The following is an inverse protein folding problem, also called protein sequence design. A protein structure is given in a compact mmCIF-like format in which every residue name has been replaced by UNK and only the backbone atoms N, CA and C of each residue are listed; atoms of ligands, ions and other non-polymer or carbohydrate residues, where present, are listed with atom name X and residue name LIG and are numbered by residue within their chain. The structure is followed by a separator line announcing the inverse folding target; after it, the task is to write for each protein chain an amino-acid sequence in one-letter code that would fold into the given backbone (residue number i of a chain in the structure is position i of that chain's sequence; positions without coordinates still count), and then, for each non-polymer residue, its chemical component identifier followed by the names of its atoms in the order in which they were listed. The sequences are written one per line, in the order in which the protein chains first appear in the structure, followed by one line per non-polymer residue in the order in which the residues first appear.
data_IF_999747069368
#
_entry.id   IF_999747069368
#
_cell.length_a   1.000
_cell.length_b   1.000
_cell.length_c   1.000
_cell.angle_alpha   90.00
_cell.angle_beta   90.00
_cell.angle_gamma   90.00
#
_symmetry.space_group_name_H-M   'P 1'
#
loop_
_entity.id
_entity.type
_entity.pdbx_description
1 polymer ?
#
# COMPACT_ATOMS: atom_id res chain seq x y z
N UNK A 1 -11.64 7.65 -33.45
CA UNK A 1 -10.36 7.51 -32.90
C UNK A 1 -10.37 6.48 -31.70
N UNK A 2 -9.43 5.13 -31.67
CA UNK A 2 -8.77 4.63 -30.39
C UNK A 2 -7.91 4.69 -29.80
N UNK A 3 -8.78 5.30 -28.44
CA UNK A 3 -7.39 5.58 -27.81
C UNK A 3 -6.73 4.78 -27.21
N UNK A 4 -5.44 5.02 -27.34
CA UNK A 4 -4.19 3.75 -26.89
C UNK A 4 -4.54 4.06 -25.55
N UNK A 5 -5.24 2.89 -24.84
CA UNK A 5 -5.14 2.65 -23.92
C UNK A 5 -3.36 2.25 -23.15
N UNK A 6 -3.01 3.44 -22.15
CA UNK A 6 -1.65 2.99 -21.45
C UNK A 6 -1.67 1.66 -20.75
N UNK A 7 -0.95 0.85 -20.89
CA UNK A 7 -0.86 -0.07 -20.64
C UNK A 7 0.09 -0.44 -19.56
N UNK A 8 1.24 0.41 -19.57
CA UNK A 8 2.36 0.34 -18.88
C UNK A 8 2.17 -0.13 -17.22
N UNK A 9 3.72 -0.44 -16.82
CA UNK A 9 3.30 -1.31 -15.44
C UNK A 9 2.91 -0.39 -14.79
N UNK A 10 2.30 -0.61 -13.66
CA UNK A 10 2.04 0.19 -12.29
C UNK A 10 3.24 0.86 -11.51
N UNK A 11 3.33 2.45 -11.82
CA UNK A 11 4.18 2.61 -10.90
C UNK A 11 3.68 3.09 -9.34
N UNK A 12 3.78 2.67 -8.50
CA UNK A 12 3.72 2.70 -7.43
C UNK A 12 4.53 3.35 -6.88
N UNK A 13 4.66 4.64 -6.44
CA UNK A 13 6.19 5.46 -5.81
C UNK A 13 5.91 5.58 -4.53
N UNK A 14 6.97 5.88 -3.64
CA UNK A 14 6.94 5.57 -2.47
C UNK A 14 6.53 7.04 -1.91
N UNK A 15 5.74 6.81 -0.79
CA UNK A 15 5.90 7.78 0.15
C UNK A 15 6.47 7.95 1.16
N UNK A 16 7.31 8.41 1.70
CA UNK A 16 8.50 8.63 2.68
C UNK A 16 7.73 9.39 3.94
N UNK A 17 7.48 8.56 5.20
CA UNK A 17 7.32 9.43 6.33
C UNK A 17 8.83 10.24 7.00
N UNK A 18 8.58 11.29 7.51
CA UNK A 18 9.33 12.67 7.81
C UNK A 18 9.59 11.76 8.97
N UNK A 19 10.99 11.90 9.39
CA UNK A 19 11.36 11.40 10.75
C UNK A 19 10.33 12.42 12.19
N UNK A 20 10.13 11.50 12.64
CA UNK A 20 8.89 12.77 13.97
C UNK A 20 7.92 12.19 13.28
N UNK A 21 6.60 11.89 12.36
CA UNK A 21 5.81 11.81 12.20
C UNK A 21 5.19 10.82 12.94
N UNK A 22 4.39 10.93 14.26
CA UNK A 22 3.37 9.97 14.89
C UNK A 22 3.01 9.24 14.15
N UNK A 23 2.63 7.46 14.61
CA UNK A 23 2.33 6.64 13.83
C UNK A 23 1.15 7.01 13.42
N UNK A 24 0.72 6.68 12.76
CA UNK A 24 -0.64 6.39 11.67
C UNK A 24 -1.30 5.38 11.54
N UNK A 25 -2.13 5.14 11.82
CA UNK A 25 -3.12 3.53 11.64
C UNK A 25 -3.62 3.72 10.16
N UNK A 26 -3.62 4.61 9.45
CA UNK A 26 -4.05 4.77 7.93
C UNK A 26 -2.50 4.57 7.41
N UNK A 27 -2.84 3.60 6.17
CA UNK A 27 -2.29 3.20 4.84
C UNK A 27 -2.71 2.98 3.62
N UNK A 28 -2.06 4.38 2.88
CA UNK A 28 -2.83 4.98 1.76
C UNK A 28 -2.36 4.74 0.66
N UNK A 29 -2.82 3.90 -0.74
CA UNK A 29 -2.32 3.00 -1.85
C UNK A 29 -2.63 3.95 -2.32
N UNK A 30 -1.98 4.33 -3.90
CA UNK A 30 -2.54 5.20 -4.95
C UNK A 30 -2.39 3.81 -6.05
N UNK A 31 -3.54 3.94 -6.80
CA UNK A 31 -3.54 2.79 -8.02
C UNK A 31 -3.51 3.97 -9.94
N UNK A 32 -2.93 3.61 -10.56
CA UNK A 32 -3.14 4.58 -11.18
C UNK A 32 -4.32 4.41 -12.20
N UNK A 33 -5.25 3.82 -12.00
CA UNK A 33 -6.56 3.66 -12.62
C UNK A 33 -7.42 3.20 -11.48
N UNK A 34 -8.81 3.95 -11.59
CA UNK A 34 -9.33 3.49 -10.82
C UNK A 34 -10.14 1.87 -10.41
N UNK A 35 -10.16 1.19 -9.69
CA UNK A 35 -10.77 0.12 -8.87
C UNK A 35 -12.13 -0.21 -8.34
N UNK A 36 -12.46 -1.54 -8.79
CA UNK A 36 -13.42 -1.96 -8.42
C UNK A 36 -13.61 -1.68 -6.56
N UNK A 37 -14.75 -1.74 -6.29
CA UNK A 37 -15.10 -1.67 -4.70
C UNK A 37 -15.20 -2.83 -4.30
N UNK A 38 -15.53 -3.97 -5.34
CA UNK A 38 -15.50 -5.37 -4.84
C UNK A 38 -14.51 -5.67 -4.39
N UNK A 39 -13.06 -5.53 -4.75
CA UNK A 39 -11.91 -5.85 -4.92
C UNK A 39 -11.02 -4.85 -3.39
N UNK A 40 -12.07 -4.35 -2.67
CA UNK A 40 -11.70 -3.41 -1.01
C UNK A 40 -11.90 -4.56 -0.16
N UNK A 41 -11.47 -5.96 0.06
CA UNK A 41 -11.33 -7.03 1.12
C UNK A 41 -10.00 -6.99 1.79
N UNK A 42 -9.73 -6.75 2.94
CA UNK A 42 -8.56 -6.66 3.49
C UNK A 42 -7.97 -8.44 3.02
N UNK A 43 -8.50 -9.38 2.45
CA UNK A 43 -7.68 -10.31 2.13
C UNK A 43 -7.20 -10.20 0.65
N UNK A 44 -7.30 -8.93 0.29
CA UNK A 44 -6.51 -8.86 -1.17
C UNK A 44 -4.91 -7.89 -0.50
N UNK A 45 -4.71 -7.12 0.25
CA UNK A 45 -3.91 -6.61 0.78
C UNK A 45 -2.68 -7.25 2.46
N UNK A 46 -1.75 -7.83 2.09
CA UNK A 46 -1.16 -7.83 3.36
C UNK A 46 0.15 -6.52 3.58
N UNK A 47 -0.27 -6.16 5.13
CA UNK A 47 0.83 -5.23 5.12
C UNK A 47 1.86 -5.62 6.31
N UNK A 48 2.94 -5.13 6.29
CA UNK A 48 3.58 -5.69 7.20
C UNK A 48 4.77 -4.57 7.74
N UNK A 49 5.05 -4.17 9.10
CA UNK A 49 5.94 -3.20 9.65
C UNK A 49 7.50 -3.70 9.71
N UNK A 50 8.03 -2.89 9.28
CA UNK A 50 9.57 -3.23 9.62
C UNK A 50 10.40 -2.41 10.15
N UNK A 51 10.72 -2.95 11.59
CA UNK A 51 11.38 -2.09 12.44
C UNK A 51 12.83 -2.53 11.76
N UNK A 52 13.60 -1.40 11.52
CA UNK A 52 15.27 -1.67 11.73
C UNK A 52 15.90 -0.52 11.73
N UNK A 53 17.50 -0.47 12.69
CA UNK A 53 18.17 0.72 12.80
C UNK A 53 19.08 0.46 11.71
N UNK A 54 20.10 1.14 11.45
CA UNK A 54 20.96 1.59 10.40
C UNK A 54 21.99 0.55 10.83
N UNK A 55 22.13 -0.80 9.87
CA UNK A 55 23.00 -2.15 10.06
C UNK A 55 22.41 -2.97 10.87
N UNK A 56 20.99 -3.25 11.51
CA UNK A 56 20.54 -4.35 12.23
C UNK A 56 19.30 -5.20 11.44
N UNK A 57 19.07 -6.12 11.53
CA UNK A 57 18.03 -7.21 10.97
C UNK A 57 16.61 -6.65 11.50
N UNK A 58 15.78 -6.83 10.21
CA UNK A 58 14.81 -6.41 9.95
C UNK A 58 13.55 -6.94 10.43
N UNK A 59 12.84 -6.65 11.95
CA UNK A 59 11.89 -7.59 12.19
C UNK A 59 10.82 -6.76 11.52
N UNK A 60 10.36 -8.03 10.49
CA UNK A 60 9.16 -8.18 9.52
C UNK A 60 7.80 -8.32 10.43
N UNK A 61 7.13 -7.78 10.93
CA UNK A 61 5.57 -7.65 11.86
C UNK A 61 4.84 -7.71 10.69
N UNK A 62 3.76 -8.55 10.70
CA UNK A 62 2.65 -8.94 9.88
C UNK A 62 1.68 -8.15 10.97
N UNK A 63 0.42 -7.25 10.15
CA UNK A 63 0.14 -6.43 10.82
C UNK A 63 -1.65 -6.48 10.40
N UNK A 64 -2.60 -6.81 10.74
CA UNK A 64 -3.91 -7.11 10.66
C UNK A 64 -4.60 -5.45 10.29
N UNK A 65 -5.52 -5.78 8.81
CA UNK A 65 -6.18 -4.97 8.32
C UNK A 65 -7.52 -4.78 8.76
N UNK A 66 -8.08 -3.68 9.54
CA UNK A 66 -9.32 -3.53 10.25
C UNK A 66 -10.32 -3.16 8.82
N UNK A 67 -9.97 -2.27 8.39
CA UNK A 67 -10.77 -1.95 7.66
C UNK A 67 -10.49 -1.42 5.95
N UNK A 68 -10.67 -1.40 5.02
CA UNK A 68 -10.59 -1.04 3.81
C UNK A 68 -11.24 -0.29 2.59
N UNK A 69 -11.04 0.86 2.52
CA UNK A 69 -12.31 1.53 1.88
C UNK A 69 -11.36 2.71 0.90
N UNK A 70 -12.13 3.07 -0.34
CA UNK A 70 -11.68 4.20 -0.72
C UNK A 70 -11.59 6.00 -0.09
N UNK A 71 -10.15 6.48 -0.56
CA UNK A 71 -10.29 7.60 0.15
C UNK A 71 -11.12 8.41 -0.20
N UNK A 72 -11.95 9.13 0.97
CA UNK A 72 -13.05 10.18 1.00
C UNK A 72 -12.95 11.50 -0.11
N UNK A 73 -11.07 11.75 0.00
CA UNK A 73 -10.49 12.83 -0.74
C UNK A 73 -10.23 12.60 -2.04
N UNK A 74 -10.38 11.64 -2.39
CA UNK A 74 -10.66 10.91 -3.65
C UNK A 74 -12.00 10.43 -4.64
N UNK A 75 -12.29 11.53 -5.33
CA UNK A 75 -13.47 11.22 -6.30
C UNK A 75 -13.19 10.56 -7.26
N UNK A 76 -11.40 10.21 -7.78
CA UNK A 76 -11.25 9.26 -8.95
C UNK A 76 -11.34 7.55 -8.46
N UNK A 77 -11.04 7.83 -7.16
CA UNK A 77 -11.53 6.38 -6.77
C UNK A 77 -10.58 5.27 -7.39
N UNK A 78 -9.36 6.17 -7.05
CA UNK A 78 -7.30 5.69 -7.18
C UNK A 78 -7.12 5.37 -5.93
N UNK A 79 -7.48 5.68 -4.81
CA UNK A 79 -6.55 5.73 -3.26
C UNK A 79 -7.42 4.55 -2.72
N UNK A 80 -7.05 3.73 -2.12
CA UNK A 80 -7.59 3.03 -1.18
C UNK A 80 -6.72 3.39 0.58
N UNK A 81 -7.59 3.11 1.15
CA UNK A 81 -6.99 3.55 2.70
C UNK A 81 -7.66 2.13 3.73
N UNK A 82 -6.15 1.90 3.93
CA UNK A 82 -5.98 0.69 4.68
C UNK A 82 -5.92 1.17 6.36
N UNK A 83 -6.70 0.76 6.96
CA UNK A 83 -7.00 0.85 8.56
C UNK A 83 -6.19 -0.20 8.95
N UNK A 84 -5.00 -0.16 9.47
CA UNK A 84 -3.64 -1.02 10.32
C UNK A 84 -4.32 -1.28 12.15
N UNK A 85 -4.56 -2.31 12.63
CA UNK A 85 -3.87 -2.86 14.10
C UNK A 85 -2.66 -2.96 14.28
N UNK A 86 -2.03 -1.77 15.29
CA UNK A 86 -0.73 -2.28 15.09
C UNK A 86 -0.84 -2.36 17.18
N UNK A 87 -0.92 -3.58 17.33
CA UNK A 87 -0.47 -4.34 19.17
C UNK A 87 0.28 -3.54 19.51
N UNK A 88 1.55 -3.03 18.94
CA UNK A 88 3.01 -2.44 19.51
C UNK A 88 2.65 -0.83 19.17
N UNK A 89 3.19 0.36 20.54
CA UNK A 89 3.31 1.12 20.29
C UNK A 89 5.14 1.97 19.66
N UNK A 90 4.34 2.55 18.30
CA UNK A 90 5.87 2.63 17.44
C UNK A 90 6.44 4.18 18.22
N UNK A 91 7.57 4.30 18.78
CA UNK A 91 8.05 5.81 18.89
C UNK A 91 8.61 6.20 17.49
N UNK A 92 8.38 6.04 16.23
CA UNK A 92 8.28 6.52 14.92
C UNK A 92 7.84 5.85 14.05
N UNK A 93 7.66 6.25 12.69
CA UNK A 93 6.92 5.45 11.94
C UNK A 93 7.82 4.11 11.37
N UNK A 94 7.77 3.07 11.63
CA UNK A 94 8.10 2.20 11.10
C UNK A 94 8.07 1.93 9.40
N UNK A 95 9.52 1.34 9.04
CA UNK A 95 8.84 1.02 7.11
C UNK A 95 7.60 0.27 6.90
N UNK A 96 7.21 0.33 5.84
CA UNK A 96 5.57 -0.39 5.45
C UNK A 96 6.11 -1.03 4.58
N UNK A 97 5.99 -2.11 4.15
CA UNK A 97 5.54 -3.03 2.94
C UNK A 97 3.88 -3.34 3.18
N UNK A 98 3.37 -3.46 1.58
CA UNK A 98 2.41 -3.72 1.40
C UNK A 98 2.22 -4.87 0.42
N UNK A 99 1.61 -5.60 0.21
CA UNK A 99 1.32 -6.93 -0.53
C UNK A 99 -0.20 -6.86 -1.05
N UNK A 100 -0.14 -6.60 -2.26
CA UNK A 100 -1.38 -6.24 -3.34
C UNK A 100 -1.81 -7.57 -4.14
N UNK A 101 -3.30 -8.00 -3.83
CA UNK A 101 -3.42 -9.32 -4.96
C UNK A 101 -5.05 -8.72 -5.30
N UNK A 102 -5.19 -9.65 -6.46
CA UNK A 102 -6.25 -9.83 -6.72
C UNK A 102 -7.17 -8.41 -7.01
N UNK A 103 -6.32 -7.33 -6.97
CA UNK A 103 -7.29 -6.05 -7.35
C UNK A 103 -7.49 -5.77 -9.09
N UNK A 104 -8.63 -5.90 -9.20
CA UNK A 104 -9.22 -5.52 -10.46
C UNK A 104 -9.69 -3.96 -10.92
N UNK A 105 -9.07 -3.52 -12.34
CA UNK A 105 -9.77 -2.05 -12.60
C UNK A 105 -11.72 -1.86 -13.11
N UNK A 106 -11.81 -1.22 -13.54
CA UNK A 106 -13.44 -0.87 -13.29
C UNK A 106 -13.61 -1.65 -14.67
N UNK A 107 -13.21 -1.70 -15.66
CA UNK A 107 -13.36 -2.55 -16.81
C UNK A 107 -12.97 -4.09 -16.82
N UNK A 108 -12.44 -4.51 -15.64
CA UNK A 108 -11.87 -6.17 -15.19
C UNK A 108 -10.95 -6.39 -15.15
N UNK A 109 -9.69 -5.71 -15.66
CA UNK A 109 -8.41 -6.38 -15.83
C UNK A 109 -7.95 -6.00 -14.42
N UNK A 110 -6.98 -7.10 -14.25
CA UNK A 110 -6.18 -7.68 -13.14
C UNK A 110 -4.84 -6.76 -13.20
N UNK A 111 -5.20 -5.63 -12.04
CA UNK A 111 -3.54 -5.11 -11.70
C UNK A 111 -2.27 -5.45 -11.96
N UNK A 112 -2.26 -7.20 -11.49
CA UNK A 112 -1.24 -8.05 -11.35
C UNK A 112 -1.64 -9.05 -11.18
N UNK A 113 -1.37 -10.31 -11.96
CA UNK A 113 -1.33 -11.71 -11.85
C UNK A 113 -0.71 -12.52 -11.11
N UNK A 114 0.70 -12.04 -10.20
CA UNK A 114 1.67 -12.43 -9.01
C UNK A 114 1.12 -11.72 -7.95
N UNK A 115 0.55 -10.42 -7.81
CA UNK A 115 0.47 -9.73 -6.83
C UNK A 115 1.51 -8.64 -7.21
N UNK A 116 1.21 -7.64 -6.13
CA UNK A 116 2.45 -6.19 -6.73
C UNK A 116 2.89 -6.01 -5.35
N UNK A 117 4.49 -6.01 -4.58
CA UNK A 117 4.60 -5.41 -3.77
C UNK A 117 5.14 -3.86 -3.49
N UNK A 118 4.63 -3.05 -2.42
CA UNK A 118 5.23 -1.76 -2.87
C UNK A 118 5.95 -1.82 -1.35
N UNK A 119 6.84 -1.55 -1.04
CA UNK A 119 7.55 -0.51 -0.10
C UNK A 119 8.39 0.83 0.23
N UNK A 120 7.91 1.46 0.98
CA UNK A 120 8.98 2.41 1.60
C UNK A 120 9.43 2.40 2.46
N UNK A 121 10.78 1.18 2.52
CA UNK A 121 11.72 0.73 2.78
C UNK A 121 12.73 2.05 1.77
N UNK A 122 13.57 2.72 2.59
CA UNK A 122 14.64 3.73 2.06
C UNK A 122 15.80 2.05 1.82
N UNK A 123 15.87 1.90 0.06
CA UNK A 123 16.60 1.00 -0.04
C UNK A 123 18.07 1.63 0.75
N UNK A 124 19.22 0.81 1.22
CA UNK A 124 20.07 1.10 1.38
C UNK A 124 21.24 0.70 0.71
N UNK A 125 21.19 2.27 0.10
CA UNK A 125 22.02 2.34 -1.12
C UNK A 125 23.36 2.15 -1.25
N UNK A 126 23.62 0.73 -1.75
CA UNK A 126 25.09 0.07 -2.15
C UNK A 126 26.40 0.83 -2.35
#
# INVERSE_FOLDING_TARGET
MKSKVDLGPLEAGPVYPSAGEAFTDEVRVAFNKSIRESCLTPDNFLVSLNEGTVGVEIKQSPVDITEVFFSPDDPQMKTVVLKIYAGEKFSSMPAIDVNIFNITDIYGVKISENGVMISNRKGASH
#
